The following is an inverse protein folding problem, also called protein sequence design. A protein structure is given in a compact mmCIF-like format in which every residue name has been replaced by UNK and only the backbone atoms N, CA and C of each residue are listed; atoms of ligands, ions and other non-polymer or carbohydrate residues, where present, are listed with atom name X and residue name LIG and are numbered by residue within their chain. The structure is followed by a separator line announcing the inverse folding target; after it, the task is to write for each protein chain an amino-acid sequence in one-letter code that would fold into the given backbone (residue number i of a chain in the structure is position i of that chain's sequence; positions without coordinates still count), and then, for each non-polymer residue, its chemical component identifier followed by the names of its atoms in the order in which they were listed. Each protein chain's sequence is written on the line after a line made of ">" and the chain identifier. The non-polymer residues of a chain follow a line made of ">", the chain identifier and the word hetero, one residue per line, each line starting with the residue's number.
data_IF_845023261351
#
_entry.id   IF_845023261351
#
_cell.length_a   1.000
_cell.length_b   1.000
_cell.length_c   1.000
_cell.angle_alpha   90.00
_cell.angle_beta   90.00
_cell.angle_gamma   90.00
#
_symmetry.space_group_name_H-M   'P 1'
#
loop_
_entity.id
_entity.type
_entity.pdbx_description
1 polymer ?
#
# COMPACT_ATOMS: atom_id res chain seq x y z
N UNK A 1 17.70 30.39 26.42
CA UNK A 1 17.87 30.14 25.34
C UNK A 1 17.95 28.47 24.81
N UNK A 2 18.04 27.69 25.70
CA UNK A 2 18.93 26.38 25.76
C UNK A 2 17.66 25.03 24.89
N UNK A 3 16.30 25.90 25.40
CA UNK A 3 15.13 24.88 25.01
C UNK A 3 14.48 24.43 23.98
N UNK A 4 15.23 25.44 23.00
CA UNK A 4 14.92 25.76 21.21
C UNK A 4 15.73 25.08 20.67
N UNK A 5 16.82 25.21 20.89
CA UNK A 5 18.23 24.00 20.00
C UNK A 5 17.88 22.79 20.45
N UNK A 6 17.38 22.66 21.42
CA UNK A 6 17.18 20.95 21.58
C UNK A 6 16.24 20.14 20.93
N UNK A 7 14.54 21.28 20.48
CA UNK A 7 14.19 20.52 19.95
C UNK A 7 14.11 21.16 18.58
N UNK A 8 14.75 21.69 17.94
CA UNK A 8 15.28 22.08 16.62
C UNK A 8 16.47 20.60 16.12
N UNK A 9 17.26 20.24 16.94
CA UNK A 9 18.24 18.84 16.95
C UNK A 9 17.16 17.44 16.47
N UNK A 10 16.44 17.65 17.80
CA UNK A 10 15.21 16.43 17.36
C UNK A 10 14.46 16.39 16.23
N UNK A 11 14.08 17.42 15.86
CA UNK A 11 12.97 17.82 14.84
C UNK A 11 14.04 17.11 13.41
N UNK A 12 15.12 17.48 13.07
CA UNK A 12 16.24 17.67 11.93
C UNK A 12 16.48 15.94 11.90
N UNK A 13 16.68 15.54 13.42
CA UNK A 13 16.92 13.90 13.05
C UNK A 13 15.70 13.06 12.43
N UNK A 14 14.44 13.41 13.04
CA UNK A 14 13.18 13.35 12.68
C UNK A 14 12.93 13.16 11.48
N UNK A 15 13.48 14.25 10.68
CA UNK A 15 13.37 13.86 9.06
C UNK A 15 14.63 13.60 8.45
N UNK A 16 15.34 13.55 9.06
CA UNK A 16 16.61 12.92 8.08
C UNK A 16 15.86 11.21 8.38
N UNK A 17 15.10 10.60 9.27
CA UNK A 17 15.26 9.37 9.12
C UNK A 17 14.13 9.15 8.39
N UNK A 18 13.11 10.29 8.01
CA UNK A 18 12.08 10.16 7.02
C UNK A 18 12.67 10.03 5.28
N UNK A 19 13.59 10.41 5.14
CA UNK A 19 14.05 11.10 4.39
C UNK A 19 14.95 9.80 3.25
N UNK A 20 15.29 8.72 3.96
CA UNK A 20 15.59 7.64 3.67
C UNK A 20 17.13 7.63 3.33
N UNK A 21 18.00 8.97 3.62
CA UNK A 21 18.97 9.37 2.89
C UNK A 21 20.16 8.88 3.87
N UNK A 22 20.01 7.40 4.43
CA UNK A 22 21.36 6.25 4.76
C UNK A 22 21.67 5.27 4.28
N UNK A 23 21.63 5.47 2.83
CA UNK A 23 22.33 4.29 1.66
C UNK A 23 23.89 4.13 2.15
N UNK A 24 24.49 3.81 3.08
CA UNK A 24 25.34 3.44 3.33
C UNK A 24 26.47 2.27 2.53
N UNK A 25 27.43 2.93 1.31
CA UNK A 25 27.93 2.23 0.44
C UNK A 25 28.00 0.92 0.88
N UNK A 26 27.76 -0.49 0.28
CA UNK A 26 28.12 -1.47 0.35
C UNK A 26 27.59 -2.34 -0.88
N UNK A 27 27.79 -1.91 -2.27
CA UNK A 27 27.67 -2.76 -3.33
C UNK A 27 28.03 -2.59 -4.39
N UNK A 28 29.58 -2.87 -4.54
CA UNK A 28 30.26 -3.61 -5.55
C UNK A 28 31.18 -4.83 -4.97
N UNK A 29 31.08 -5.48 -5.74
CA UNK A 29 31.53 -6.89 -6.01
C UNK A 29 30.49 -8.10 -6.02
N UNK A 30 29.82 -8.38 -7.20
CA UNK A 30 29.39 -9.80 -7.41
C UNK A 30 29.03 -9.79 -9.05
N UNK A 31 29.18 -9.31 -10.22
CA UNK A 31 29.00 -9.14 -11.40
C UNK A 31 30.02 -9.23 -12.70
N UNK A 32 30.84 -10.55 -12.32
CA UNK A 32 31.72 -11.08 -13.36
C UNK A 32 31.84 -12.62 -13.29
N UNK A 33 31.99 -13.03 -13.82
CA UNK A 33 31.63 -15.07 -14.16
C UNK A 33 30.57 -15.56 -14.48
N UNK A 34 29.72 -16.05 -15.42
CA UNK A 34 30.33 -16.48 -16.48
C UNK A 34 29.26 -16.90 -17.56
N UNK A 35 29.42 -16.65 -18.64
CA UNK A 35 28.78 -17.21 -19.84
C UNK A 35 28.87 -18.44 -20.31
N UNK A 36 28.28 -18.91 -20.96
CA UNK A 36 28.66 -20.23 -22.41
C UNK A 36 27.95 -21.63 -21.84
N UNK A 37 26.97 -22.38 -22.42
CA UNK A 37 27.03 -22.54 -23.77
C UNK A 37 25.83 -23.85 -23.77
N UNK A 38 25.22 -23.48 -24.98
CA UNK A 38 24.93 -24.16 -26.81
C UNK A 38 24.82 -25.45 -26.04
N UNK A 39 23.88 -26.79 -26.75
CA UNK A 39 23.64 -27.82 -27.33
C UNK A 39 22.22 -28.26 -27.07
N UNK A 40 21.14 -28.82 -27.92
CA UNK A 40 21.31 -29.18 -28.86
C UNK A 40 19.85 -30.42 -29.38
N UNK A 41 19.13 -30.45 -30.47
CA UNK A 41 17.71 -30.53 -30.28
C UNK A 41 17.39 -32.19 -30.01
N UNK A 42 16.21 -32.17 -29.86
CA UNK A 42 15.69 -33.73 -30.60
C UNK A 42 13.82 -33.18 -29.99
N UNK A 43 13.23 -33.73 -31.37
CA UNK A 43 12.04 -33.48 -31.39
C UNK A 43 11.19 -34.94 -31.00
N UNK A 44 10.20 -34.78 -30.45
CA UNK A 44 8.72 -35.52 -30.83
C UNK A 44 7.39 -35.23 -29.83
N UNK A 45 6.14 -35.35 -30.85
CA UNK A 45 5.24 -35.78 -30.13
C UNK A 45 4.21 -34.56 -29.89
N UNK A 46 3.57 -34.16 -31.18
CA UNK A 46 2.32 -33.20 -31.47
C UNK A 46 1.04 -34.06 -31.17
N UNK A 47 0.33 -33.56 -29.81
CA UNK A 47 -0.90 -34.12 -29.91
C UNK A 47 -1.78 -32.82 -29.11
N UNK A 48 -2.17 -32.50 -30.04
CA UNK A 48 -2.64 -30.62 -29.74
C UNK A 48 -4.15 -30.90 -29.77
N UNK A 49 -4.95 -30.32 -28.80
CA UNK A 49 -6.10 -29.60 -29.16
C UNK A 49 -6.20 -28.23 -28.61
N UNK A 50 -6.69 -26.88 -29.68
CA UNK A 50 -6.60 -25.54 -28.65
C UNK A 50 -7.67 -25.01 -28.29
N UNK A 51 -7.38 -24.69 -26.97
CA UNK A 51 -8.45 -23.18 -26.77
C UNK A 51 -7.92 -22.40 -26.56
N UNK A 52 -7.87 -21.26 -27.65
CA UNK A 52 -7.03 -20.12 -27.64
C UNK A 52 -7.41 -19.21 -26.28
N UNK A 53 -5.61 -18.50 -26.52
CA UNK A 53 -5.19 -16.82 -25.98
C UNK A 53 -5.89 -16.58 -24.47
N UNK A 54 -4.83 -16.23 -23.24
CA UNK A 54 -4.09 -14.98 -23.23
C UNK A 54 -2.77 -15.35 -22.80
N UNK A 55 -1.80 -14.78 -23.93
CA UNK A 55 -0.80 -14.11 -23.42
C UNK A 55 -0.89 -12.92 -22.28
N UNK A 56 -1.35 -13.49 -21.01
CA UNK A 56 -1.17 -12.55 -20.26
C UNK A 56 -0.70 -12.56 -19.08
N UNK A 57 0.27 -11.30 -18.83
CA UNK A 57 1.47 -11.17 -17.55
C UNK A 57 0.72 -12.27 -16.36
N UNK A 58 2.26 -12.89 -16.59
CA UNK A 58 2.14 -13.32 -14.70
C UNK A 58 1.74 -12.44 -13.66
N UNK A 59 0.75 -12.71 -13.16
CA UNK A 59 0.42 -12.23 -11.56
C UNK A 59 1.85 -13.18 -11.17
N UNK A 60 1.85 -11.91 -9.63
CA UNK A 60 2.49 -12.81 -8.49
C UNK A 60 1.16 -13.73 -8.13
N UNK A 61 -0.06 -14.02 -8.43
CA UNK A 61 -0.87 -14.85 -7.49
C UNK A 61 -0.32 -16.22 -8.20
N UNK A 62 0.52 -16.10 -9.43
CA UNK A 62 0.03 -17.51 -10.21
C UNK A 62 1.96 -18.21 -9.72
N UNK A 63 2.33 -17.13 -8.49
CA UNK A 63 3.58 -18.02 -7.91
C UNK A 63 3.71 -18.81 -6.57
N UNK A 64 2.53 -18.30 -5.77
CA UNK A 64 1.68 -18.69 -4.59
C UNK A 64 1.20 -19.81 -4.60
N UNK A 65 0.60 -20.08 -5.92
CA UNK A 65 -0.67 -21.62 -6.44
C UNK A 65 0.40 -22.61 -6.34
N UNK A 66 1.27 -22.32 -6.89
CA UNK A 66 2.29 -23.84 -6.95
C UNK A 66 3.09 -24.21 -5.84
N UNK A 67 3.27 -23.40 -4.53
CA UNK A 67 4.02 -23.89 -3.38
C UNK A 67 3.51 -24.69 -2.75
N UNK A 68 2.64 -25.84 -3.14
CA UNK A 68 2.23 -27.18 -2.43
C UNK A 68 3.40 -27.69 -2.00
N UNK A 69 3.96 -28.00 -1.15
CA UNK A 69 4.25 -28.84 -0.78
C UNK A 69 3.65 -29.81 -0.41
N UNK A 70 3.81 -30.99 -1.18
CA UNK A 70 3.07 -32.58 -1.19
C UNK A 70 3.92 -33.03 -0.27
N UNK A 71 3.49 -33.61 0.91
CA UNK A 71 3.87 -34.66 1.89
C UNK A 71 4.78 -35.71 1.00
N UNK A 72 6.09 -35.75 0.79
CA UNK A 72 7.15 -36.50 0.17
C UNK A 72 6.85 -37.91 0.25
N UNK A 73 7.13 -38.48 -0.72
CA UNK A 73 7.26 -40.32 -1.14
C UNK A 73 8.60 -40.41 -1.49
N UNK A 74 9.16 -41.38 -1.47
CA UNK A 74 10.30 -42.31 -1.05
C UNK A 74 11.20 -41.93 -2.08
N UNK A 75 10.60 -41.38 -3.07
CA UNK A 75 11.81 -40.92 -4.27
C UNK A 75 12.23 -39.32 -3.99
N UNK A 76 11.63 -38.60 -3.35
CA UNK A 76 12.36 -37.39 -3.06
C UNK A 76 13.16 -37.21 -1.49
N UNK A 77 12.84 -38.10 -1.03
CA UNK A 77 13.76 -38.94 0.56
C UNK A 77 14.96 -39.16 0.06
N UNK A 78 14.88 -39.89 -0.96
CA UNK A 78 16.63 -40.49 -1.77
C UNK A 78 17.48 -39.48 -2.63
N UNK A 79 16.43 -38.14 -3.27
CA UNK A 79 16.71 -37.38 -4.02
C UNK A 79 17.61 -36.60 -2.96
N UNK A 80 16.92 -35.93 -1.82
CA UNK A 80 17.42 -35.16 -0.68
C UNK A 80 18.73 -35.29 -0.05
N UNK A 81 18.71 -37.15 0.29
CA UNK A 81 19.74 -37.45 0.54
C UNK A 81 21.28 -37.42 -0.12
N UNK A 82 21.15 -37.70 -1.75
CA UNK A 82 22.01 -37.79 -2.65
C UNK A 82 22.41 -36.13 -2.65
N UNK A 83 21.27 -35.22 -2.15
CA UNK A 83 22.35 -33.31 -2.96
C UNK A 83 22.43 -32.96 -1.21
N UNK A 84 21.95 -33.68 -0.11
CA UNK A 84 22.94 -33.45 1.56
C UNK A 84 24.62 -33.72 1.32
N UNK A 85 24.70 -35.40 0.62
CA UNK A 85 26.05 -36.17 0.46
C UNK A 85 26.91 -34.50 -0.87
N UNK A 86 26.17 -33.98 -1.52
CA UNK A 86 27.21 -33.44 -2.79
C UNK A 86 27.39 -31.77 -1.93
N UNK A 87 26.00 -31.51 -1.24
CA UNK A 87 26.17 -29.88 -0.73
C UNK A 87 25.52 -30.47 0.74
N UNK A 88 26.89 -30.66 1.74
CA UNK A 88 27.06 -30.47 3.18
C UNK A 88 26.53 -29.62 4.28
N UNK A 89 26.51 -28.24 3.24
CA UNK A 89 25.62 -27.09 4.12
C UNK A 89 24.36 -27.25 3.68
N UNK A 90 23.34 -27.80 2.60
CA UNK A 90 22.52 -27.68 2.23
C UNK A 90 21.53 -27.50 3.77
N UNK A 91 21.74 -27.90 4.49
CA UNK A 91 20.61 -28.48 5.60
C UNK A 91 21.12 -26.90 6.48
N UNK A 92 22.30 -26.18 6.52
CA UNK A 92 22.26 -24.98 7.13
C UNK A 92 21.53 -23.64 6.16
N UNK A 93 21.12 -24.00 5.11
CA UNK A 93 20.99 -23.24 4.06
C UNK A 93 19.44 -23.25 4.51
N UNK A 94 18.66 -24.53 4.24
CA UNK A 94 17.37 -24.33 4.49
C UNK A 94 16.82 -24.28 5.53
N UNK A 95 17.56 -24.16 6.34
CA UNK A 95 17.03 -24.01 8.53
C UNK A 95 17.46 -22.19 8.52
N UNK A 96 18.38 -21.31 7.25
CA UNK A 96 18.37 -20.29 7.52
C UNK A 96 17.46 -19.53 6.26
N UNK A 97 16.86 -19.88 5.66
CA UNK A 97 15.56 -19.71 4.59
C UNK A 97 14.27 -19.89 5.64
N UNK A 98 14.35 -20.70 5.95
CA UNK A 98 13.08 -21.27 7.19
C UNK A 98 12.83 -20.11 8.41
N UNK A 99 14.08 -19.94 8.95
CA UNK A 99 13.80 -18.66 9.60
C UNK A 99 13.86 -17.23 8.88
N UNK A 100 14.45 -17.03 8.16
CA UNK A 100 13.98 -15.44 7.09
C UNK A 100 12.34 -15.75 6.42
N UNK A 101 11.99 -16.83 6.17
CA UNK A 101 10.89 -17.26 6.23
C UNK A 101 9.68 -17.11 7.48
N UNK A 102 9.92 -17.65 8.42
CA UNK A 102 9.12 -17.46 9.12
C UNK A 102 9.22 -15.60 9.59
N UNK A 103 10.22 -14.85 9.50
CA UNK A 103 10.58 -13.58 9.97
C UNK A 103 9.55 -12.90 8.99
N UNK A 104 9.90 -13.06 7.95
CA UNK A 104 8.59 -12.59 6.86
C UNK A 104 6.89 -12.70 7.18
N UNK A 105 6.76 -14.01 7.51
CA UNK A 105 5.36 -14.16 7.58
C UNK A 105 5.11 -13.50 9.15
N UNK A 106 5.80 -13.11 10.00
CA UNK A 106 5.64 -12.89 11.41
C UNK A 106 5.23 -10.96 10.88
N UNK A 107 6.11 -10.45 9.98
CA UNK A 107 6.17 -9.31 9.67
C UNK A 107 4.89 -8.87 8.78
N UNK A 108 4.16 -9.95 7.60
CA UNK A 108 3.36 -9.71 7.14
C UNK A 108 2.35 -9.87 7.84
N UNK A 109 1.53 -10.91 9.26
CA UNK A 109 0.34 -10.59 9.88
C UNK A 109 0.37 -9.41 10.53
N UNK A 110 1.57 -8.52 10.64
CA UNK A 110 1.38 -7.18 11.64
C UNK A 110 1.59 -6.45 10.46
N UNK A 111 1.52 -6.19 9.07
CA UNK A 111 1.24 -5.24 8.47
C UNK A 111 -0.29 -5.75 8.16
N UNK A 112 -0.95 -6.80 7.46
CA UNK A 112 -1.82 -7.20 7.57
C UNK A 112 -2.98 -6.67 8.63
N UNK A 113 -3.17 -6.72 9.94
CA UNK A 113 -3.24 -6.21 11.14
C UNK A 113 -3.10 -4.54 11.04
N UNK A 114 -2.13 -4.15 11.02
CA UNK A 114 -2.04 -2.05 10.66
C UNK A 114 -2.88 -1.75 9.17
N UNK A 115 -3.46 -2.90 8.32
CA UNK A 115 -4.08 -2.12 7.24
C UNK A 115 -5.80 -2.68 7.18
N UNK A 116 -5.82 -3.66 8.37
CA UNK A 116 -6.83 -3.58 8.85
C UNK A 116 -7.34 -2.57 9.26
N UNK A 117 -6.95 -2.25 10.45
CA UNK A 117 -7.24 -1.00 11.38
C UNK A 117 -7.26 -0.14 10.94
N UNK A 118 -6.55 0.22 9.44
CA UNK A 118 -6.33 1.58 8.56
C UNK A 118 -7.96 1.69 7.77
N UNK A 119 -8.58 0.51 7.21
CA UNK A 119 -9.07 0.21 6.59
C UNK A 119 -10.77 0.45 7.57
N UNK A 120 -10.81 -0.03 8.93
CA UNK A 120 -11.53 0.19 10.07
C UNK A 120 -12.12 2.12 10.10
N UNK A 121 -11.01 2.56 10.05
CA UNK A 121 -11.13 3.55 10.44
C UNK A 121 -11.22 4.56 9.16
N UNK A 122 -11.12 4.24 7.98
CA UNK A 122 -11.77 5.07 6.69
C UNK A 122 -13.31 4.17 6.81
N UNK A 123 -13.48 3.16 6.80
CA UNK A 123 -14.81 3.32 7.36
C UNK A 123 -16.17 3.80 7.91
N UNK A 124 -15.54 3.74 9.00
CA UNK A 124 -15.60 4.97 10.09
C UNK A 124 -15.88 5.91 9.82
N UNK A 125 -14.63 6.85 8.88
CA UNK A 125 -14.89 8.47 8.47
C UNK A 125 -15.98 8.62 7.32
N UNK A 126 -15.89 7.45 6.52
CA UNK A 126 -16.89 7.61 4.89
C UNK A 126 -18.44 7.37 5.81
N UNK A 127 -18.88 6.23 6.51
CA UNK A 127 -20.14 6.27 7.22
C UNK A 127 -20.57 7.42 7.75
N UNK A 128 -19.81 8.20 8.59
CA UNK A 128 -19.77 9.68 9.24
C UNK A 128 -18.83 10.99 8.84
N UNK A 129 -19.21 11.32 8.06
CA UNK A 129 -18.38 12.31 7.56
C UNK A 129 -18.49 13.50 8.09
N UNK A 130 -19.21 13.59 9.20
CA UNK A 130 -19.60 15.10 9.53
C UNK A 130 -19.64 14.71 11.32
N UNK A 131 -19.21 13.32 11.80
CA UNK A 131 -19.04 13.02 13.13
C UNK A 131 -20.26 13.20 13.89
N UNK A 132 -21.36 12.92 13.66
CA UNK A 132 -23.14 12.76 13.93
C UNK A 132 -23.75 14.19 13.72
N UNK A 133 -22.94 15.31 12.71
CA UNK A 133 -23.81 16.46 12.68
C UNK A 133 -25.02 15.82 11.49
N UNK A 134 -26.11 16.09 11.88
CA UNK A 134 -27.11 16.11 11.51
C UNK A 134 -27.64 16.81 10.11
N UNK A 135 -26.78 18.42 10.27
CA UNK A 135 -27.42 19.12 9.21
C UNK A 135 -25.48 19.43 8.72
N UNK A 136 -25.67 19.62 7.40
CA UNK A 136 -24.45 20.10 6.79
C UNK A 136 -24.07 21.73 7.05
N UNK A 137 -22.68 21.72 6.96
CA UNK A 137 -22.29 22.97 7.23
C UNK A 137 -22.95 23.67 6.38
N UNK A 138 -23.49 24.81 6.79
CA UNK A 138 -23.83 26.07 5.32
C UNK A 138 -25.03 25.88 5.33
N UNK A 139 -25.76 25.14 5.46
CA UNK A 139 -27.80 24.83 5.10
C UNK A 139 -28.46 26.20 4.85
N UNK A 140 -28.24 27.22 5.68
CA UNK A 140 -29.13 28.28 5.64
C UNK A 140 -28.33 29.22 4.52
N UNK A 141 -26.85 29.52 4.27
CA UNK A 141 -26.62 30.23 3.10
C UNK A 141 -26.47 29.33 1.77
N UNK A 142 -26.64 28.10 2.09
CA UNK A 142 -26.90 27.32 0.84
C UNK A 142 -28.43 27.54 0.08
N UNK A 143 -29.23 27.27 0.62
CA UNK A 143 -30.87 27.40 0.51
C UNK A 143 -31.05 28.86 0.22
N UNK A 144 -30.64 29.77 0.71
CA UNK A 144 -30.96 31.67 0.66
C UNK A 144 -29.85 31.77 -0.92
N UNK A 145 -29.02 31.22 -0.85
CA UNK A 145 -28.47 30.69 -2.34
C UNK A 145 -29.26 30.43 -3.49
N UNK A 146 -29.50 29.49 -3.55
CA UNK A 146 -30.41 28.24 -4.39
C UNK A 146 -31.86 29.43 -4.23
N UNK A 147 -32.34 29.74 -3.15
CA UNK A 147 -33.41 30.95 -3.62
C UNK A 147 -33.59 31.75 -4.22
N UNK A 148 -32.10 32.37 -4.68
CA UNK A 148 -31.74 33.83 -5.07
C UNK A 148 -31.80 33.43 -6.46
N UNK A 149 -30.99 31.99 -6.89
CA UNK A 149 -31.18 31.78 -8.20
C UNK A 149 -32.48 31.31 -8.97
N UNK A 150 -33.61 30.32 -7.87
CA UNK A 150 -34.66 30.84 -8.38
C UNK A 150 -35.34 31.60 -8.92
N UNK A 151 -35.13 32.89 -8.14
CA UNK A 151 -35.80 33.93 -8.19
C UNK A 151 -35.37 34.98 -9.07
N UNK A 152 -33.60 34.63 -9.40
CA UNK A 152 -33.06 35.59 -10.69
C UNK A 152 -32.08 34.97 -11.70
N UNK A 153 -33.10 34.29 -12.50
CA UNK A 153 -32.81 33.05 -13.35
C UNK A 153 -32.11 34.13 -14.57
N UNK A 154 -32.12 35.32 -14.98
CA UNK A 154 -32.07 36.03 -16.08
C UNK A 154 -30.71 37.02 -15.44
N UNK A 155 -30.86 37.21 -14.08
CA UNK A 155 -29.57 37.51 -13.87
C UNK A 155 -28.70 37.35 -12.18
N UNK A 156 -28.17 36.43 -12.52
CA UNK A 156 -27.62 35.40 -11.74
C UNK A 156 -26.28 36.11 -10.81
N UNK A 157 -25.59 37.77 -11.37
CA UNK A 157 -25.01 38.59 -10.70
C UNK A 157 -25.43 38.80 -9.61
N UNK A 158 -26.93 38.94 -9.42
CA UNK A 158 -28.03 39.88 -8.53
C UNK A 158 -27.65 39.21 -7.30
N UNK A 159 -27.50 37.83 -7.17
CA UNK A 159 -26.96 36.98 -6.25
C UNK A 159 -25.58 36.42 -5.59
N UNK A 160 -24.90 37.58 -5.70
CA UNK A 160 -23.17 37.35 -5.59
C UNK A 160 -22.93 37.99 -4.19
N UNK A 161 -23.59 38.84 -3.41
CA UNK A 161 -23.81 38.86 -2.20
C UNK A 161 -23.52 37.77 -1.08
N UNK A 162 -24.90 36.61 -1.90
CA UNK A 162 -25.21 35.56 -0.62
C UNK A 162 -24.81 34.58 -1.35
N UNK A 163 -23.86 34.40 -2.67
CA UNK A 163 -22.66 33.41 -2.64
C UNK A 163 -21.20 33.79 -1.83
N UNK A 164 -21.26 35.16 -1.76
CA UNK A 164 -19.96 35.40 -0.95
C UNK A 164 -19.97 34.89 0.50
N UNK A 165 -21.00 35.02 1.47
CA UNK A 165 -21.36 34.65 2.66
C UNK A 165 -21.40 32.90 2.56
N UNK A 166 -21.91 32.59 1.46
CA UNK A 166 -21.67 31.19 1.61
C UNK A 166 -20.41 31.05 1.34
N UNK A 167 -19.38 31.21 0.57
CA UNK A 167 -18.24 31.12 0.76
C UNK A 167 -17.78 31.34 2.08
N UNK A 168 -18.12 32.01 2.68
CA UNK A 168 -17.25 32.61 3.62
C UNK A 168 -17.60 31.36 4.59
N UNK A 169 -19.03 30.94 5.00
CA UNK A 169 -19.06 29.76 5.46
C UNK A 169 -18.79 28.79 5.26
N UNK A 170 -18.31 28.44 4.14
CA UNK A 170 -17.83 26.87 3.63
C UNK A 170 -16.29 27.43 3.47
N UNK A 171 -15.73 28.03 4.03
CA UNK A 171 -14.24 28.62 4.60
C UNK A 171 -14.16 28.32 6.01
N UNK A 172 -15.03 28.71 7.00
CA UNK A 172 -14.96 28.20 8.46
C UNK A 172 -15.43 27.09 8.53
N UNK A 173 -15.94 26.05 8.01
CA UNK A 173 -16.53 25.05 8.32
C UNK A 173 -15.35 24.21 7.69
N UNK A 174 -14.90 24.36 6.50
CA UNK A 174 -13.63 23.41 6.21
C UNK A 174 -12.61 23.76 7.29
N UNK A 175 -12.22 24.94 7.31
CA UNK A 175 -11.09 24.70 8.74
C UNK A 175 -11.64 24.28 9.70
N UNK A 176 -12.98 24.09 10.48
CA UNK A 176 -13.47 23.79 11.84
C UNK A 176 -12.98 21.94 11.21
N UNK A 177 -13.59 21.43 9.87
CA UNK A 177 -13.64 20.34 9.53
C UNK A 177 -11.72 19.64 9.77
N UNK A 178 -10.96 20.06 9.48
CA UNK A 178 -9.31 19.92 9.18
C UNK A 178 -9.28 20.03 10.35
N UNK A 179 -9.43 20.68 11.12
CA UNK A 179 -8.51 20.53 12.75
C UNK A 179 -9.53 20.40 13.69
N UNK A 180 -10.36 19.31 13.39
CA UNK A 180 -10.88 18.75 13.79
C UNK A 180 -11.98 19.16 14.98
N UNK A 181 -12.31 20.38 15.00
CA UNK A 181 -13.30 20.90 15.48
C UNK A 181 -14.57 20.60 15.99
N UNK A 182 -15.07 20.48 17.19
CA UNK A 182 -16.38 19.90 16.94
C UNK A 182 -17.45 20.93 16.69
N UNK A 183 -18.45 20.63 16.13
CA UNK A 183 -19.23 21.09 15.59
C UNK A 183 -20.36 21.94 17.15
N UNK A 184 -20.34 22.92 17.35
CA UNK A 184 -20.94 23.39 18.60
C UNK A 184 -22.15 23.03 18.04
N UNK A 185 -22.98 22.32 19.49
CA UNK A 185 -24.36 21.58 19.92
C UNK A 185 -25.51 22.91 19.67
#
# INVERSE_FOLDING_TARGET
>A
MEITARLVRELERARRRASGEDVGENERDARAASGGERGGASTSGIGAKPGTAARGLFAPADLLSTARVAPGNHREAIADEAVRRRHPDVDGALRASERVGDLLLKREEGEIARTRRFVEELDALERDPFNGAREPPCAVEAASVRACYGANAANVTACHDLVDEYKKCGRVALRKFVSREPAAA
#
